data_IF_861638465369
#
_entry.id   IF_861638465369
#
_cell.length_a   1.000
_cell.length_b   1.000
_cell.length_c   1.000
_cell.angle_alpha   90.00
_cell.angle_beta   90.00
_cell.angle_gamma   90.00
#
_symmetry.space_group_name_H-M   'P 1'
#
loop_
_entity.id
_entity.type
_entity.pdbx_description
1 polymer ?
#
# COMPACT_ATOMS: atom_id res chain seq x y z
N UNK A 1 -15.18 -0.33 9.39
CA UNK A 1 -13.91 -0.96 10.32
C UNK A 1 -13.12 -1.41 9.51
N UNK A 2 -11.51 -1.23 9.09
CA UNK A 2 -11.22 -1.78 8.27
C UNK A 2 -10.68 -3.14 9.35
N UNK A 3 -10.80 -4.02 8.48
CA UNK A 3 -10.31 -5.37 8.71
C UNK A 3 -9.33 -6.34 8.12
N UNK A 4 -8.40 -6.68 8.44
CA UNK A 4 -7.59 -8.09 7.86
C UNK A 4 -8.55 -9.47 7.90
N UNK A 5 -9.18 -10.12 7.39
CA UNK A 5 -9.54 -11.45 7.58
C UNK A 5 -8.77 -12.69 7.38
N UNK A 6 -7.86 -12.88 6.31
CA UNK A 6 -7.52 -13.34 5.91
C UNK A 6 -5.94 -13.53 5.51
N UNK A 7 -4.49 -14.08 5.30
CA UNK A 7 -3.45 -14.33 4.62
C UNK A 7 -3.45 -15.54 4.10
N UNK A 8 -2.67 -15.27 2.71
CA UNK A 8 -2.77 -17.00 2.19
C UNK A 8 -1.03 -16.31 1.79
N UNK A 9 -0.80 -17.55 1.95
CA UNK A 9 0.99 -17.55 1.36
C UNK A 9 0.94 -18.12 0.40
N UNK A 10 1.87 -18.28 -0.50
CA UNK A 10 2.09 -19.14 -2.35
C UNK A 10 3.19 -19.51 -2.47
N UNK A 11 4.18 -19.87 -2.27
CA UNK A 11 5.34 -20.12 -2.86
C UNK A 11 5.90 -20.44 -4.56
N UNK A 12 6.48 -19.44 -4.84
CA UNK A 12 6.76 -19.64 -6.15
C UNK A 12 8.04 -20.62 -6.94
N UNK A 13 8.27 -21.39 -5.87
CA UNK A 13 9.48 -22.08 -6.27
C UNK A 13 9.91 -23.51 -5.00
N UNK A 14 10.38 -24.57 -5.42
CA UNK A 14 10.47 -25.71 -4.44
C UNK A 14 11.89 -25.02 -3.36
N UNK A 15 12.38 -24.08 -3.59
CA UNK A 15 13.14 -23.81 -2.43
C UNK A 15 12.76 -22.37 -1.44
N UNK A 16 12.01 -22.18 -1.84
CA UNK A 16 11.06 -21.46 -1.24
C UNK A 16 11.69 -19.98 -0.96
N UNK A 17 12.39 -19.26 -2.20
CA UNK A 17 13.01 -18.39 -2.03
C UNK A 17 11.99 -17.04 -1.82
N UNK A 18 11.26 -16.98 -2.85
CA UNK A 18 10.31 -16.12 -3.06
C UNK A 18 8.88 -16.53 -2.94
N UNK A 19 7.75 -15.64 -1.95
CA UNK A 19 6.54 -16.13 -1.91
C UNK A 19 5.52 -14.98 -2.64
N UNK A 20 4.34 -15.41 -3.14
CA UNK A 20 3.00 -13.97 -3.23
C UNK A 20 2.30 -14.15 -1.94
N UNK A 21 2.28 -13.14 -1.56
CA UNK A 21 1.13 -13.03 -0.43
C UNK A 21 -0.36 -12.10 -0.92
N UNK A 22 -1.26 -13.46 0.01
CA UNK A 22 -2.83 -12.85 -0.29
C UNK A 22 -2.93 -12.13 1.02
N UNK A 23 -3.33 -10.74 1.11
CA UNK A 23 -4.35 -10.15 2.31
C UNK A 23 -5.36 -9.88 1.69
N UNK A 24 -6.63 -10.78 2.35
CA UNK A 24 -7.90 -10.25 2.32
C UNK A 24 -8.54 -9.20 3.42
N UNK A 25 -9.16 -8.63 3.30
CA UNK A 25 -9.95 -7.82 3.81
C UNK A 25 -11.30 -7.49 3.06
N UNK A 26 -11.80 -7.06 3.94
CA UNK A 26 -13.55 -6.66 3.93
C UNK A 26 -14.08 -5.13 3.31
N UNK A 27 -14.31 -5.13 2.09
CA UNK A 27 -14.78 -3.63 1.55
C UNK A 27 -16.19 -3.61 1.75
N UNK A 28 -17.03 -1.94 1.73
CA UNK A 28 -18.32 -1.85 1.43
C UNK A 28 -18.18 -1.72 -0.22
N UNK A 29 -19.02 -2.57 -0.80
CA UNK A 29 -18.86 -2.18 -2.40
C UNK A 29 -20.25 -1.13 -2.33
N UNK A 30 -21.31 -0.26 -2.11
CA UNK A 30 -21.55 0.74 -2.32
C UNK A 30 -20.49 1.67 -1.51
N UNK A 31 -19.58 1.85 -1.18
CA UNK A 31 -18.74 3.16 -1.17
C UNK A 31 -17.51 2.96 -1.74
N UNK A 32 -17.12 4.44 -2.42
CA UNK A 32 -15.71 4.00 -3.22
C UNK A 32 -14.63 4.48 -2.27
N UNK A 33 -13.80 3.29 -1.80
CA UNK A 33 -12.93 3.04 -0.64
C UNK A 33 -11.30 3.47 -1.25
N UNK A 34 -10.55 4.10 -0.58
CA UNK A 34 -9.00 3.89 -1.01
C UNK A 34 -8.35 3.40 -0.17
N UNK A 35 -7.56 2.47 0.02
CA UNK A 35 -6.81 1.86 0.71
C UNK A 35 -4.92 2.06 0.52
N UNK A 36 -3.96 2.40 1.43
CA UNK A 36 -2.88 2.15 1.49
C UNK A 36 -2.08 1.02 2.04
N UNK A 37 -1.20 -0.18 1.16
CA UNK A 37 -0.70 -0.76 1.78
C UNK A 37 0.79 -1.01 2.14
N UNK A 38 1.23 -1.62 3.12
CA UNK A 38 2.79 -1.30 3.70
C UNK A 38 3.00 -2.37 4.09
N UNK A 39 4.33 -2.59 3.67
CA UNK A 39 4.68 -4.65 4.25
C UNK A 39 6.08 -3.87 4.84
N UNK A 40 6.53 -4.83 6.02
CA UNK A 40 7.46 -4.08 6.58
C UNK A 40 8.44 -5.70 6.95
N UNK A 41 9.37 -5.41 6.96
CA UNK A 41 9.91 -7.17 7.36
C UNK A 41 10.76 -6.87 8.66
N UNK A 42 10.45 -7.79 9.87
CA UNK A 42 10.83 -7.94 11.12
C UNK A 42 10.22 -6.59 11.87
N UNK A 43 10.11 -5.44 11.37
CA UNK A 43 10.14 -4.35 12.44
C UNK A 43 9.51 -2.98 11.19
N UNK A 44 8.37 -2.18 12.34
CA UNK A 44 8.14 -0.94 11.46
C UNK A 44 9.33 -0.09 11.80
N UNK A 45 10.58 0.08 12.28
CA UNK A 45 11.38 0.73 12.29
C UNK A 45 11.99 0.72 10.72
N UNK A 46 12.18 -0.50 10.34
CA UNK A 46 12.52 -0.24 8.96
C UNK A 46 11.64 0.14 8.09
N UNK A 47 12.02 0.91 6.84
CA UNK A 47 12.05 1.00 5.55
C UNK A 47 10.74 0.19 5.23
N UNK A 48 9.61 0.23 4.82
CA UNK A 48 8.62 -0.45 4.18
C UNK A 48 9.06 -1.11 2.52
N UNK A 49 9.30 -2.54 2.58
CA UNK A 49 9.41 -2.45 1.09
C UNK A 49 8.52 -2.83 -0.03
N UNK A 50 7.47 -2.36 0.89
CA UNK A 50 6.31 -2.32 -0.55
C UNK A 50 5.20 -1.18 0.31
N UNK A 51 4.93 0.14 -0.52
CA UNK A 51 4.03 1.09 0.10
C UNK A 51 3.38 1.52 -1.35
N UNK A 52 1.84 0.65 -1.36
CA UNK A 52 1.16 1.14 -2.53
C UNK A 52 -0.66 1.74 -2.29
N UNK A 53 -0.62 2.78 -2.93
CA UNK A 53 -2.54 3.30 -2.36
C UNK A 53 -2.89 3.08 -4.00
N UNK A 54 -4.05 2.15 -3.42
CA UNK A 54 -4.86 1.55 -4.63
C UNK A 54 -6.60 2.13 -4.39
N UNK A 55 -7.31 2.31 -5.25
CA UNK A 55 -9.21 2.65 -5.06
C UNK A 55 -9.78 0.67 -4.97
N UNK A 56 -10.82 0.83 -4.97
CA UNK A 56 -11.42 0.00 -5.07
C UNK A 56 -12.34 -0.61 -6.05
N UNK A 57 -12.13 0.40 -7.05
CA UNK A 57 -12.81 0.48 -8.79
C UNK A 57 -12.58 -1.03 -9.43
N UNK A 58 -12.11 -1.85 -8.91
CA UNK A 58 -11.83 -2.53 -9.90
C UNK A 58 -11.97 -4.40 -8.60
N UNK A 59 -12.67 -4.15 -7.63
CA UNK A 59 -13.38 -5.43 -7.15
C UNK A 59 -14.44 -5.20 -6.44
N UNK A 60 -15.75 -5.11 -7.39
CA UNK A 60 -17.03 -5.19 -7.21
C UNK A 60 -17.45 -6.16 -6.29
N UNK A 61 -16.54 -6.74 -5.02
CA UNK A 61 -16.69 -7.56 -4.07
C UNK A 61 -16.71 -6.80 -2.91
N UNK A 62 -17.37 -7.62 -1.80
CA UNK A 62 -17.20 -7.58 -0.19
C UNK A 62 -15.75 -7.98 0.04
N UNK A 63 -15.49 -8.92 -0.77
CA UNK A 63 -13.74 -9.42 -0.19
C UNK A 63 -12.72 -8.95 -1.38
N UNK A 64 -11.51 -8.06 -0.62
CA UNK A 64 -10.54 -7.61 -2.10
C UNK A 64 -9.50 -8.45 -1.41
N UNK A 65 -8.58 -9.34 -2.25
CA UNK A 65 -7.37 -9.36 -1.93
C UNK A 65 -6.66 -8.87 -2.71
N UNK A 66 -5.52 -8.65 -1.57
CA UNK A 66 -4.56 -8.19 -2.75
C UNK A 66 -3.35 -9.21 -2.42
N UNK A 67 -2.65 -9.29 -3.81
CA UNK A 67 -1.08 -10.21 -3.87
C UNK A 67 -0.08 -8.95 -3.98
N UNK A 68 1.13 -10.07 -2.64
CA UNK A 68 2.10 -8.68 -2.80
C UNK A 68 3.12 -9.86 -3.39
N UNK A 69 4.72 -9.70 -4.09
CA UNK A 69 6.24 -10.27 -3.67
C UNK A 69 6.69 -10.02 -2.53
N UNK A 70 7.02 -11.04 -2.04
CA UNK A 70 8.05 -11.03 -1.12
C UNK A 70 9.49 -12.10 -1.75
N UNK A 71 10.26 -11.20 -1.70
CA UNK A 71 11.78 -12.18 -1.84
C UNK A 71 12.90 -11.64 -0.88
N UNK A 72 13.95 -12.26 -0.19
CA UNK A 72 14.66 -11.93 0.73
C UNK A 72 16.04 -11.39 -0.75
N UNK A 73 16.51 -10.19 -0.20
CA UNK A 73 17.65 -9.95 -0.96
C UNK A 73 19.07 -10.84 -1.28
N UNK A 74 19.35 -11.56 -0.27
CA UNK A 74 20.51 -12.37 -0.23
C UNK A 74 19.83 -13.75 -0.96
N UNK A 75 18.64 -13.86 -1.71
CA UNK A 75 17.80 -15.11 -2.15
C UNK A 75 17.75 -16.23 -1.71
N UNK A 76 17.72 -16.01 -0.03
CA UNK A 76 17.72 -17.28 0.37
C UNK A 76 16.02 -17.67 1.00
N UNK A 77 16.08 -18.65 1.92
CA UNK A 77 14.79 -19.27 1.82
C UNK A 77 13.63 -18.03 2.86
N UNK A 78 12.64 -17.66 2.89
CA UNK A 78 11.61 -16.55 3.20
C UNK A 78 10.90 -17.25 4.42
N UNK A 79 11.20 -18.52 4.68
CA UNK A 79 10.40 -19.80 5.49
C UNK A 79 10.89 -18.84 6.68
N UNK A 80 10.16 -18.63 7.60
CA UNK A 80 10.77 -18.16 9.54
C UNK A 80 10.98 -16.66 9.24
N UNK A 81 10.57 -16.18 8.14
CA UNK A 81 10.69 -14.27 8.22
C UNK A 81 9.56 -14.04 8.59
N UNK A 82 9.40 -12.88 9.38
CA UNK A 82 8.21 -12.21 10.15
C UNK A 82 7.51 -10.96 8.99
N UNK A 83 6.56 -10.80 8.40
CA UNK A 83 6.08 -9.31 7.70
C UNK A 83 4.68 -8.70 8.35
N UNK A 84 5.47 -7.89 8.61
CA UNK A 84 4.43 -6.87 9.09
C UNK A 84 3.19 -5.91 8.59
N UNK A 85 2.23 -6.72 8.22
CA UNK A 85 1.28 -5.77 7.32
C UNK A 85 0.48 -4.52 8.24
N UNK A 86 0.58 -3.55 6.69
CA UNK A 86 -0.42 -2.29 7.46
C UNK A 86 -1.44 -1.94 6.37
N UNK A 87 -2.36 -1.95 6.94
CA UNK A 87 -3.86 -1.66 6.13
C UNK A 87 -4.45 -0.20 6.52
N UNK A 88 -4.49 0.75 5.64
CA UNK A 88 -4.76 1.76 5.87
C UNK A 88 -5.84 2.65 5.14
N UNK A 89 -7.11 2.60 5.55
CA UNK A 89 -8.36 3.37 4.72
C UNK A 89 -7.78 4.68 4.70
N UNK A 90 -7.73 5.34 3.71
CA UNK A 90 -7.33 6.70 3.39
C UNK A 90 -8.54 7.60 2.80
N UNK A 91 -8.77 8.76 2.66
CA UNK A 91 -9.22 9.20 2.37
C UNK A 91 -9.60 9.72 0.55
N UNK A 92 -10.25 10.25 -0.06
CA UNK A 92 -10.04 10.85 -1.40
C UNK A 92 -9.51 11.78 -1.52
N UNK A 93 -9.31 12.47 -0.95
CA UNK A 93 -7.91 14.15 -0.58
C UNK A 93 -6.58 13.20 -0.51
N UNK A 94 -6.46 11.90 -0.18
CA UNK A 94 -5.13 11.51 0.65
C UNK A 94 -4.78 10.67 -0.92
N UNK A 95 -5.96 10.20 -1.35
CA UNK A 95 -4.84 9.45 -2.64
C UNK A 95 -5.42 10.26 -3.72
N UNK A 96 -5.88 11.52 -3.86
CA UNK A 96 -5.81 12.53 -5.14
C UNK A 96 -4.41 13.27 -5.06
N UNK A 97 -3.84 13.74 -3.66
CA UNK A 97 -2.79 14.34 -3.18
C UNK A 97 -1.47 13.35 -3.66
N UNK A 98 -1.78 12.01 -3.32
CA UNK A 98 -0.25 10.94 -3.44
C UNK A 98 -0.13 10.60 -4.67
N UNK A 99 -1.14 10.56 -5.40
CA UNK A 99 -1.20 10.44 -6.91
C UNK A 99 -0.53 11.64 -7.99
N UNK A 100 -1.07 12.53 -7.44
CA UNK A 100 -0.33 13.83 -8.08
C UNK A 100 0.89 14.33 -7.82
N UNK A 101 1.36 13.91 -6.46
CA UNK A 101 2.77 14.52 -5.94
C UNK A 101 3.11 12.91 -7.30
N UNK A 102 2.58 11.95 -7.04
CA UNK A 102 3.92 10.85 -7.69
C UNK A 102 3.80 10.93 -9.14
N UNK A 103 2.85 12.00 -10.10
CA UNK A 103 3.15 12.35 -11.38
C UNK A 103 3.39 13.48 -11.50
N UNK A 104 3.67 14.58 -10.68
CA UNK A 104 4.70 15.38 -10.54
C UNK A 104 5.71 15.42 -10.39
N UNK A 105 6.26 14.50 -9.84
CA UNK A 105 7.97 14.06 -9.44
C UNK A 105 7.94 12.77 -10.67
N UNK A 106 7.73 12.53 -11.39
CA UNK A 106 7.76 12.01 -12.66
C UNK A 106 7.35 12.61 -14.05
N UNK A 107 6.85 13.64 -14.04
CA UNK A 107 7.42 14.93 -15.01
C UNK A 107 7.90 15.80 -14.45
N UNK A 108 8.75 15.96 -13.75
CA UNK A 108 9.75 16.60 -13.57
C UNK A 108 11.11 16.00 -14.06
N UNK A 109 11.05 14.34 -14.08
CA UNK A 109 12.14 13.61 -15.02
C UNK A 109 12.70 13.50 -16.30
N UNK A 110 11.32 14.03 -17.28
CA UNK A 110 10.91 13.82 -18.11
C UNK A 110 10.71 15.55 -18.63
N UNK A 111 11.93 15.76 -19.68
CA UNK A 111 11.99 17.40 -20.45
C UNK A 111 10.44 17.40 -21.47
N UNK A 112 10.06 16.33 -21.79
CA UNK A 112 8.56 16.39 -22.64
C UNK A 112 7.72 16.60 -21.50
N UNK A 113 7.51 16.28 -20.46
CA UNK A 113 6.33 16.36 -19.07
C UNK A 113 5.91 17.49 -18.96
N UNK A 114 4.27 17.30 -19.08
CA UNK A 114 3.92 19.17 -18.28
C UNK A 114 3.92 18.93 -16.82
N UNK A 115 4.59 20.29 -16.22
CA UNK A 115 4.17 19.81 -14.85
C UNK A 115 3.36 19.63 -14.34
N UNK A 116 3.14 18.51 -13.48
CA UNK A 116 2.03 17.71 -12.63
C UNK A 116 1.62 19.23 -11.65
N UNK A 117 0.46 19.53 -11.48
CA UNK A 117 -0.50 20.28 -10.01
C UNK A 117 -0.37 19.52 -9.21
N UNK A 118 0.39 19.45 -8.25
CA UNK A 118 0.05 18.62 -6.53
C UNK A 118 -1.08 19.06 -6.24
N UNK A 119 -2.42 17.97 -6.01
CA UNK A 119 -3.69 18.60 -5.04
C UNK A 119 -2.89 18.94 -3.57
N UNK A 120 -3.72 20.09 -2.95
CA UNK A 120 -3.53 20.00 -1.85
C UNK A 120 -4.58 20.32 -1.17
N UNK A 121 -4.92 19.77 0.13
CA UNK A 121 -5.82 20.85 1.04
C UNK A 121 -5.71 21.58 1.98
N UNK A 122 -4.11 21.78 2.31
CA UNK A 122 -3.47 22.94 3.47
C UNK A 122 -3.39 24.35 2.30
N UNK A 123 -3.82 25.47 3.32
CA UNK A 123 -3.94 26.87 2.59
C UNK A 123 -3.11 27.66 3.33
N UNK A 124 -2.74 28.73 2.79
CA UNK A 124 -1.51 29.60 3.66
C UNK A 124 -0.87 31.21 2.90
N UNK A 125 -0.26 31.51 3.51
CA UNK A 125 0.42 32.67 2.90
C UNK A 125 1.12 32.31 1.87
N UNK A 126 2.01 31.08 2.70
CA UNK A 126 3.07 30.77 2.06
C UNK A 126 3.14 29.69 0.99
N UNK A 127 1.85 29.92 0.57
CA UNK A 127 1.20 28.59 -0.67
C UNK A 127 1.70 26.88 -0.32
N UNK A 128 1.50 26.70 0.68
CA UNK A 128 2.44 25.46 1.80
C UNK A 128 1.83 23.85 0.85
N UNK A 129 2.56 23.09 0.57
CA UNK A 129 2.04 21.94 -0.56
C UNK A 129 1.59 20.94 0.94
N UNK A 130 0.56 20.13 0.97
CA UNK A 130 0.50 19.16 1.86
C UNK A 130 -0.94 18.49 1.89
N UNK A 131 -1.08 17.93 2.73
CA UNK A 131 -2.47 16.86 2.82
C UNK A 131 -2.66 17.05 4.97
N UNK A 132 -4.04 17.59 5.19
CA UNK A 132 -4.53 17.22 6.23
C UNK A 132 -5.77 16.02 6.12
N UNK A 133 -5.48 14.80 7.15
CA UNK A 133 -6.31 14.01 7.15
C UNK A 133 -5.91 12.83 8.03
N UNK A 134 -7.33 11.90 8.23
CA UNK A 134 -7.49 11.29 9.32
C UNK A 134 -7.35 9.76 8.71
N UNK A 135 -6.75 9.01 9.01
CA UNK A 135 -6.48 7.46 8.80
C UNK A 135 -7.68 6.10 9.89
N UNK A 136 -7.73 5.83 9.26
CA UNK A 136 -7.79 3.98 9.98
C UNK A 136 -7.15 2.64 9.62
N UNK A 137 -6.49 2.69 10.99
CA UNK A 137 -5.39 1.81 10.44
C UNK A 137 -5.84 0.05 11.25
N UNK A 138 -4.94 -0.88 9.98
CA UNK A 138 -5.04 -2.17 11.18
C UNK A 138 -3.77 -2.69 10.69
N UNK A 139 -3.06 -3.38 11.41
CA UNK A 139 -1.93 -4.16 11.08
C UNK A 139 -2.20 -5.59 11.80
N UNK A 140 -1.18 -6.70 11.02
CA UNK A 140 -1.29 -7.78 11.22
C UNK A 140 0.12 -8.29 10.74
N UNK A 141 -0.07 -9.63 11.48
CA UNK A 141 1.98 -9.98 11.62
C UNK A 141 1.48 -11.73 10.77
N UNK A 142 2.26 -11.64 9.98
CA UNK A 142 2.44 -13.21 9.45
C UNK A 142 4.05 -13.12 9.49
N UNK A 143 4.16 -14.76 10.26
CA UNK A 143 5.09 -15.76 10.20
C UNK A 143 5.05 -16.48 9.04
N UNK A 144 6.65 -16.52 8.12
CA UNK A 144 6.11 -16.82 7.12
C UNK A 144 6.44 -18.49 7.03
N UNK A 145 5.65 -19.73 6.59
CA UNK A 145 5.41 -20.82 7.05
C UNK A 145 6.69 -21.97 6.21
#
# INVERSE_FOLDING_TARGET
LVRIDSTKVEYANQNKTRATIFIYHQDDRNTLDFYRRMIHVSSLDSAAQQDYTTDDKINDTESVAYGTFYEREDKKSVVGDTLIFTLIHVTKEYNDFSSSKSNANSANGNPFGQPGQIKSNVSGISKPIGIFTGFKIRRDTLYMP
#
